data_IF_720915792784
#
_entry.id   IF_720915792784
#
_cell.length_a   1.000
_cell.length_b   1.000
_cell.length_c   1.000
_cell.angle_alpha   90.00
_cell.angle_beta   90.00
_cell.angle_gamma   90.00
#
_symmetry.space_group_name_H-M   'P 1'
#
loop_
_entity.id
_entity.type
_entity.pdbx_description
1 polymer ?
#
# COMPACT_ATOMS: atom_id res chain seq x y z
N UNK A 1 -2.52 6.66 8.81
CA UNK A 1 -2.92 5.69 8.30
C UNK A 1 -2.02 4.58 8.06
N UNK A 2 -1.83 3.40 8.26
CA UNK A 2 -1.00 2.73 7.69
C UNK A 2 -1.79 0.97 7.10
N UNK A 3 -1.63 1.31 6.05
CA UNK A 3 -2.12 0.56 4.96
C UNK A 3 -1.87 -1.13 4.57
N UNK A 4 -0.46 -1.02 5.38
CA UNK A 4 0.21 -2.39 5.35
C UNK A 4 -0.80 -3.29 6.95
N UNK A 5 -0.78 -2.31 7.85
CA UNK A 5 -1.52 -3.01 9.12
C UNK A 5 -2.87 -3.19 8.51
N UNK A 6 -3.71 -2.69 7.60
CA UNK A 6 -4.89 -2.73 7.87
C UNK A 6 -4.97 -4.28 6.59
N UNK A 7 -4.40 -4.40 5.56
CA UNK A 7 -4.29 -5.73 5.06
C UNK A 7 -3.22 -6.69 5.56
N UNK A 8 -2.93 -6.48 6.70
CA UNK A 8 -2.54 -7.55 7.79
C UNK A 8 -3.27 -8.12 8.31
N UNK A 9 -4.31 -7.47 9.53
CA UNK A 9 -5.58 -7.37 9.39
C UNK A 9 -6.71 -8.22 8.76
N UNK A 10 -6.58 -7.80 7.37
CA UNK A 10 -7.38 -8.69 6.65
C UNK A 10 -6.78 -10.28 6.48
N UNK A 11 -5.80 -10.53 7.10
CA UNK A 11 -5.28 -11.53 6.53
C UNK A 11 -4.18 -11.34 5.18
N UNK A 12 -4.71 -10.42 4.21
CA UNK A 12 -3.90 -10.78 2.77
C UNK A 12 -2.52 -10.50 2.97
N UNK A 13 -1.75 -9.82 3.82
CA UNK A 13 -0.16 -10.11 3.85
C UNK A 13 -0.16 -10.22 5.43
N UNK A 14 0.90 -11.22 5.52
CA UNK A 14 1.67 -11.76 6.93
C UNK A 14 3.30 -10.61 6.97
N UNK A 15 3.99 -9.97 6.00
CA UNK A 15 4.96 -9.45 6.57
C UNK A 15 5.07 -8.91 5.47
N UNK A 16 6.21 -7.24 5.64
CA UNK A 16 6.72 -6.27 5.32
C UNK A 16 6.84 -6.62 3.65
N UNK A 17 7.44 -7.47 3.57
CA UNK A 17 8.42 -8.40 2.17
C UNK A 17 7.24 -9.13 1.09
N UNK A 18 6.29 -9.61 1.62
CA UNK A 18 4.84 -10.39 0.92
C UNK A 18 3.94 -9.00 0.60
N UNK A 19 4.11 -8.09 1.42
CA UNK A 19 3.22 -6.68 0.80
C UNK A 19 4.35 -5.94 -0.16
N UNK A 20 5.38 -5.95 -0.04
CA UNK A 20 5.98 -5.19 -0.90
C UNK A 20 6.07 -5.88 -2.30
N UNK A 21 6.32 -6.99 -2.59
CA UNK A 21 6.15 -8.00 -3.78
C UNK A 21 4.97 -8.19 -4.32
N UNK A 22 4.11 -8.73 -3.52
CA UNK A 22 2.69 -8.98 -4.00
C UNK A 22 1.91 -8.33 -3.95
N UNK A 23 1.67 -6.98 -3.35
CA UNK A 23 0.35 -6.19 -3.88
C UNK A 23 1.64 -4.74 -4.21
N UNK A 24 2.34 -4.21 -3.56
CA UNK A 24 2.84 -3.32 -4.31
C UNK A 24 4.10 -3.07 -5.75
N UNK A 25 4.03 -4.46 -5.91
CA UNK A 25 4.60 -5.00 -6.98
C UNK A 25 6.23 -4.22 -7.23
N UNK A 26 6.91 -4.27 -5.61
CA UNK A 26 8.17 -3.54 -5.72
C UNK A 26 9.10 -4.66 -5.09
N UNK A 27 10.28 -4.49 -5.10
CA UNK A 27 11.53 -5.24 -3.90
C UNK A 27 10.90 -5.66 -2.90
N UNK A 28 11.46 -6.67 -2.19
CA UNK A 28 10.31 -6.98 -1.31
C UNK A 28 11.41 -6.33 0.30
N UNK A 29 12.35 -5.79 -0.53
CA UNK A 29 13.01 -4.94 0.86
C UNK A 29 12.76 -3.68 1.05
N UNK A 30 11.32 -2.73 0.02
CA UNK A 30 10.76 -1.35 -0.25
C UNK A 30 10.36 -1.08 0.90
N UNK A 31 9.81 -1.42 1.46
CA UNK A 31 9.07 -1.06 3.10
C UNK A 31 9.83 -1.00 3.84
N UNK A 32 11.22 -1.73 3.70
CA UNK A 32 11.91 -1.94 4.70
C UNK A 32 12.95 -1.10 4.75
N UNK A 33 13.26 -0.17 3.87
CA UNK A 33 13.64 0.85 3.29
C UNK A 33 13.52 2.31 3.58
N UNK A 34 12.16 1.85 3.01
CA UNK A 34 11.28 3.80 3.86
C UNK A 34 10.56 3.78 5.10
N UNK A 35 10.85 2.41 5.70
CA UNK A 35 10.76 2.14 7.43
C UNK A 35 9.33 3.48 8.19
N UNK A 36 9.66 3.94 8.53
CA UNK A 36 8.02 4.97 9.74
C UNK A 36 7.44 6.00 7.91
N UNK A 37 8.04 6.08 7.19
CA UNK A 37 7.74 7.01 6.08
C UNK A 37 6.40 6.08 5.20
N UNK A 38 5.97 4.99 5.12
CA UNK A 38 5.37 4.32 4.76
C UNK A 38 5.31 4.08 2.94
N UNK A 39 4.21 3.77 2.16
CA UNK A 39 4.24 3.55 0.40
C UNK A 39 4.44 4.91 0.49
N UNK A 40 4.92 4.84 -1.11
CA UNK A 40 4.66 5.98 -1.90
C UNK A 40 3.26 6.25 -2.40
N UNK A 41 3.10 7.80 -2.56
CA UNK A 41 1.77 7.67 -3.53
C UNK A 41 1.88 7.00 -4.62
N UNK A 42 2.92 6.96 -5.33
CA UNK A 42 2.40 6.48 -6.92
C UNK A 42 2.75 5.04 -6.43
N UNK A 43 3.68 3.91 -5.73
CA UNK A 43 3.43 2.64 -5.19
C UNK A 43 1.98 2.30 -4.50
N UNK A 44 1.17 3.16 -4.11
CA UNK A 44 -0.34 3.31 -3.35
C UNK A 44 -1.65 3.76 -4.90
N UNK A 45 -0.88 4.42 -5.60
CA UNK A 45 -1.78 4.53 -7.31
C UNK A 45 -1.16 2.60 -7.91
N UNK A 46 -0.35 2.81 -7.61
CA UNK A 46 -0.15 0.96 -8.95
C UNK A 46 -1.44 0.42 -7.97
N UNK A 47 -0.96 -0.05 -6.61
CA UNK A 47 -1.86 -0.55 -6.08
C UNK A 47 -3.38 -0.45 -5.80
N UNK A 48 -3.64 0.58 -6.51
CA UNK A 48 -4.86 1.32 -6.32
C UNK A 48 -5.43 0.16 -7.69
N UNK A 49 -4.81 0.59 -8.58
CA UNK A 49 -4.94 0.21 -10.27
C UNK A 49 -5.42 -1.48 -9.84
N UNK A 50 -4.54 -2.02 -9.81
CA UNK A 50 -4.36 -3.42 -9.53
C UNK A 50 -6.14 -4.12 -8.35
N UNK A 51 -5.98 -3.15 -7.41
CA UNK A 51 -7.36 -3.66 -7.07
C UNK A 51 -8.48 -2.94 -7.89
N UNK A 52 -8.40 -2.00 -8.55
CA UNK A 52 -9.49 -2.19 -9.17
C UNK A 52 -9.60 -3.40 -10.79
N UNK A 53 -8.52 -3.29 -11.20
CA UNK A 53 -8.32 -4.52 -11.69
C UNK A 53 -8.80 -5.90 -11.64
N UNK A 54 -8.91 -6.57 -10.46
CA UNK A 54 -9.27 -7.61 -9.43
C UNK A 54 -10.00 -7.30 -9.31
N UNK A 55 -11.15 -5.86 -9.37
CA UNK A 55 -11.87 -6.04 -8.50
C UNK A 55 -12.81 -5.52 -6.99
N UNK A 56 -11.57 -5.72 -6.52
CA UNK A 56 -11.55 -5.64 -5.23
C UNK A 56 -11.66 -3.92 -4.81
N UNK A 57 -13.19 -3.58 -5.31
CA UNK A 57 -13.35 -2.11 -5.28
C UNK A 57 -13.32 -1.45 -3.82
N UNK A 58 -13.41 -2.22 -2.94
CA UNK A 58 -13.58 -2.22 -1.17
C UNK A 58 -12.40 -1.79 -0.71
N UNK A 59 -11.58 -2.67 -1.13
CA UNK A 59 -9.86 -2.27 -1.13
C UNK A 59 -9.75 -1.39 -1.84
N UNK A 60 -9.61 -1.04 -3.14
CA UNK A 60 -9.03 -0.09 -4.00
C UNK A 60 -9.96 1.32 -3.41
N UNK A 61 -11.21 1.66 -3.17
CA UNK A 61 -11.62 2.49 -2.21
C UNK A 61 -11.03 3.08 -1.05
N UNK A 62 -10.50 2.26 0.02
CA UNK A 62 -9.51 2.28 0.95
C UNK A 62 -8.73 2.69 0.93
N UNK A 63 -7.53 2.60 -0.41
CA UNK A 63 -5.87 2.91 -0.71
C UNK A 63 -6.22 4.04 -1.62
N UNK A 64 -7.14 4.13 -2.22
CA UNK A 64 -7.45 5.63 -2.86
C UNK A 64 -7.77 6.87 -1.70
N UNK A 65 -8.21 6.69 -0.46
CA UNK A 65 -8.94 7.47 0.56
C UNK A 65 -7.44 7.41 1.67
N UNK A 66 -6.19 6.55 1.28
CA UNK A 66 -5.50 6.86 1.94
C UNK A 66 -4.38 7.36 0.99
N UNK A 67 -4.61 7.55 -0.09
CA UNK A 67 -3.71 8.27 -1.00
C UNK A 67 -4.22 9.84 -0.68
N UNK A 68 -4.93 9.92 -0.59
CA UNK A 68 -5.97 11.62 -0.45
C UNK A 68 -5.77 12.09 0.40
N UNK A 69 -5.76 11.62 1.97
CA UNK A 69 -5.51 12.13 2.69
C UNK A 69 -3.82 11.72 3.40
N UNK A 70 -2.99 11.71 2.67
CA UNK A 70 -1.59 11.12 2.84
C UNK A 70 -1.06 12.63 3.42
N UNK A 71 -0.19 12.55 4.51
CA UNK A 71 -0.28 14.07 4.93
C UNK A 71 1.42 14.33 3.77
N UNK A 72 1.57 15.53 4.03
CA UNK A 72 2.34 16.32 2.81
C UNK A 72 3.54 15.43 2.67
N UNK A 73 4.31 15.68 3.65
CA UNK A 73 5.50 15.17 4.02
C UNK A 73 6.12 13.45 3.74
N UNK A 74 4.56 12.71 3.37
CA UNK A 74 5.32 11.29 2.93
C UNK A 74 5.64 11.35 0.99
N UNK A 75 5.12 12.75 0.41
CA UNK A 75 5.16 12.86 -0.98
C UNK A 75 6.58 13.01 -1.75
N UNK A 76 7.43 12.95 -0.76
CA UNK A 76 8.38 13.14 -1.44
C UNK A 76 9.93 12.20 -0.86
#
# INVERSE_FOLDING_TARGET
>A
MDIYHHFERLGLTDSHRHFSSAWLGKAENYLALRGKRGPSSDALIELFQTLVREGRFMLALRVAWAVLWLPEGARR
#
